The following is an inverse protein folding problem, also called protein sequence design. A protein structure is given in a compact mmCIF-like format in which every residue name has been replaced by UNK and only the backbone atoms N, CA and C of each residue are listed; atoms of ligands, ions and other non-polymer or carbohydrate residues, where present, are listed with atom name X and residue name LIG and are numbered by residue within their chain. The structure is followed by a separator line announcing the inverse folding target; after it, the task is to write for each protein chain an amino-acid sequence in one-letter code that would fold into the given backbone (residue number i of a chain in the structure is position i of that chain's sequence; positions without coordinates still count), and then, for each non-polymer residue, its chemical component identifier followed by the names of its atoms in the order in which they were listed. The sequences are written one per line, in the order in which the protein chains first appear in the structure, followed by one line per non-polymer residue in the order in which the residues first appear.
data_IF_527664854936
#
_entry.id   IF_527664854936
#
_cell.length_a   1.000
_cell.length_b   1.000
_cell.length_c   1.000
_cell.angle_alpha   90.00
_cell.angle_beta   90.00
_cell.angle_gamma   90.00
#
_symmetry.space_group_name_H-M   'P 1'
#
loop_
_entity.id
_entity.type
_entity.pdbx_description
1 polymer ?
#
# COMPACT_ATOMS: atom_id res chain seq x y z
N UNK A 1 10.51 3.77 -1.77
CA UNK A 1 10.02 5.23 -1.99
C UNK A 1 8.21 4.41 -2.60
N UNK A 2 7.32 4.90 -2.45
CA UNK A 2 5.91 4.56 -3.16
C UNK A 2 5.64 5.32 -4.15
N UNK A 3 5.54 5.92 -5.20
CA UNK A 3 4.85 6.66 -6.46
C UNK A 3 3.79 6.07 -7.21
N UNK A 4 2.60 7.20 -6.96
CA UNK A 4 1.05 7.03 -7.01
C UNK A 4 0.95 7.51 -7.74
N UNK A 5 0.00 7.29 -9.30
CA UNK A 5 -0.03 7.63 -10.50
C UNK A 5 -1.88 8.07 -10.48
N UNK A 6 -2.46 9.65 -10.66
CA UNK A 6 -3.51 9.90 -10.62
C UNK A 6 -4.39 9.46 -12.17
N UNK A 7 -4.67 8.22 -12.21
CA UNK A 7 -5.49 8.20 -13.12
C UNK A 7 -7.36 7.92 -12.27
N UNK A 8 -8.63 9.12 -13.55
CA UNK A 8 -9.60 8.68 -12.56
C UNK A 8 -10.29 7.21 -11.65
N UNK A 9 -10.24 7.28 -10.33
CA UNK A 9 -10.38 6.42 -9.19
C UNK A 9 -9.50 4.90 -9.15
N UNK A 10 -8.35 5.40 -9.88
CA UNK A 10 -7.26 4.34 -9.56
C UNK A 10 -6.05 5.06 -9.11
N UNK A 11 -5.26 4.34 -7.85
CA UNK A 11 -4.12 4.36 -7.63
C UNK A 11 -3.02 3.16 -8.00
N UNK A 12 -1.95 3.43 -8.24
CA UNK A 12 -0.39 2.20 -8.54
C UNK A 12 0.08 2.88 -7.18
N UNK A 13 0.11 1.74 -6.72
CA UNK A 13 1.08 0.86 -5.58
C UNK A 13 2.64 0.58 -5.73
N UNK A 14 3.71 1.15 -5.65
CA UNK A 14 4.91 0.94 -6.04
C UNK A 14 5.83 0.72 -4.90
N UNK A 15 6.50 -0.24 -4.48
CA UNK A 15 7.42 -0.15 -3.55
C UNK A 15 8.88 -1.25 -4.19
N UNK A 16 9.81 -0.85 -2.77
CA UNK A 16 11.22 -1.74 -3.35
C UNK A 16 11.14 -3.27 -2.81
N UNK A 17 11.87 -3.95 -3.54
CA UNK A 17 12.10 -5.27 -3.39
C UNK A 17 12.62 -4.89 -1.84
N UNK A 18 12.18 -6.08 -1.10
CA UNK A 18 12.71 -6.64 0.09
C UNK A 18 13.43 -8.11 -0.06
N UNK A 19 14.68 -8.21 -0.11
CA UNK A 19 15.52 -9.72 -0.19
C UNK A 19 14.70 -10.57 1.24
N UNK A 20 14.69 -11.76 1.20
CA UNK A 20 13.88 -12.50 2.04
C UNK A 20 12.53 -12.36 2.08
N UNK A 21 11.74 -11.92 1.46
CA UNK A 21 10.54 -11.73 1.25
C UNK A 21 9.82 -13.16 0.75
N UNK A 22 8.35 -13.57 1.62
CA UNK A 22 8.00 -14.53 0.71
C UNK A 22 6.17 -13.73 -0.01
N UNK A 23 5.73 -12.62 0.67
CA UNK A 23 4.72 -12.25 -0.31
C UNK A 23 5.19 -10.38 0.76
N UNK A 24 3.84 -9.61 -0.32
CA UNK A 24 3.05 -8.58 0.46
C UNK A 24 2.30 -8.20 0.80
N UNK A 25 1.86 -7.48 2.20
CA UNK A 25 0.53 -7.14 2.21
C UNK A 25 0.57 -5.79 1.91
N UNK A 26 -0.62 -5.52 0.91
CA UNK A 26 -0.81 -4.16 1.03
C UNK A 26 -1.99 -3.29 1.70
N UNK A 27 -2.30 -2.34 2.49
CA UNK A 27 -3.06 -1.88 3.43
C UNK A 27 -2.97 -1.10 2.88
N UNK A 28 -4.27 -0.08 3.35
CA UNK A 28 -4.88 0.95 2.85
C UNK A 28 -5.59 2.13 3.81
N UNK A 29 -5.60 2.97 4.09
CA UNK A 29 -6.56 3.78 5.17
C UNK A 29 -7.08 4.81 4.34
N UNK A 30 -8.10 5.46 5.24
CA UNK A 30 -8.49 6.76 4.48
C UNK A 30 -9.07 7.89 5.70
N UNK A 31 -8.19 7.21 6.50
CA UNK A 31 -8.07 8.06 8.24
C UNK A 31 -6.94 8.20 8.49
N UNK A 32 -6.60 8.85 9.62
CA UNK A 32 -5.19 9.00 10.14
C UNK A 32 -4.22 8.16 10.11
N UNK A 33 -3.08 7.91 9.28
CA UNK A 33 -1.99 7.17 8.73
C UNK A 33 -1.25 6.47 9.95
N UNK A 34 -1.32 7.78 10.93
CA UNK A 34 -0.54 7.73 12.23
C UNK A 34 -1.07 6.15 13.32
N UNK A 35 -2.67 5.79 12.82
CA UNK A 35 -3.41 4.74 13.53
C UNK A 35 -3.14 3.63 12.97
N UNK A 36 -2.67 2.63 13.56
CA UNK A 36 -2.20 1.16 13.31
C UNK A 36 -3.85 0.52 13.01
N UNK A 37 -4.81 0.31 14.01
CA UNK A 37 -5.94 -0.45 13.75
C UNK A 37 -6.51 0.60 12.52
N UNK A 38 -6.45 1.53 12.32
CA UNK A 38 -7.18 2.45 10.86
C UNK A 38 -6.75 1.56 9.39
N UNK A 39 -5.96 0.32 9.74
CA UNK A 39 -5.44 -0.03 7.93
C UNK A 39 -6.02 -1.26 7.71
N UNK A 40 -6.81 -1.05 6.66
CA UNK A 40 -7.49 -2.19 5.86
C UNK A 40 -6.57 -2.86 5.02
N UNK A 41 -6.84 -4.31 5.25
CA UNK A 41 -5.58 -5.12 4.08
C UNK A 41 -6.32 -5.44 2.91
N UNK A 42 -5.91 -4.36 2.06
CA UNK A 42 -6.52 -4.69 0.20
C UNK A 42 -5.95 -5.71 -0.37
N UNK A 43 -4.87 -5.92 -0.45
CA UNK A 43 -4.56 -7.12 -1.60
C UNK A 43 -3.11 -7.59 -1.06
N UNK A 44 -2.77 -9.05 -1.51
CA UNK A 44 -1.44 -9.29 -0.72
C UNK A 44 -0.84 -10.12 -2.08
N UNK A 45 0.58 -9.37 -2.50
CA UNK A 45 0.76 -9.62 -3.56
C UNK A 45 2.25 -10.34 -3.63
N UNK A 46 2.86 -10.74 -4.05
CA UNK A 46 4.35 -11.09 -4.66
C UNK A 46 5.43 -10.09 -5.32
N UNK A 47 4.49 -9.12 -6.02
CA UNK A 47 4.99 -8.36 -6.93
C UNK A 47 5.32 -6.89 -6.11
N UNK A 48 6.23 -5.83 -6.62
CA UNK A 48 6.38 -5.09 -6.10
C UNK A 48 5.32 -3.77 -6.25
N UNK A 49 4.43 -3.98 -7.08
CA UNK A 49 3.24 -3.01 -7.82
C UNK A 49 2.21 -3.92 -7.48
N UNK A 50 1.09 -3.04 -7.41
CA UNK A 50 -0.47 -3.27 -7.11
C UNK A 50 -1.50 -2.11 -7.69
N UNK A 51 -1.94 -2.19 -8.48
CA UNK A 51 -2.82 -1.20 -8.98
C UNK A 51 -4.49 -1.28 -8.45
N UNK A 52 -4.66 -0.50 -7.63
CA UNK A 52 -6.01 -0.08 -6.90
C UNK A 52 -6.79 0.82 -7.73
N UNK A 53 -7.93 -0.29 -8.22
CA UNK A 53 -9.26 0.44 -8.85
C UNK A 53 -10.27 0.91 -8.04
N UNK A 54 -11.40 1.49 -8.30
CA UNK A 54 -12.44 1.92 -7.79
C UNK A 54 -12.60 2.26 -6.06
N UNK A 55 -11.39 3.48 -6.46
CA UNK A 55 -11.19 4.20 -5.44
C UNK A 55 -12.37 5.43 -5.96
N UNK A 56 -12.75 6.14 -4.55
CA UNK A 56 -13.48 7.50 -4.44
C UNK A 56 -12.27 8.49 -5.49
N UNK A 57 -12.89 8.72 -6.29
CA UNK A 57 -12.47 10.82 -6.34
C UNK A 57 -12.16 11.49 -5.21
N UNK A 58 -11.28 12.45 -5.29
CA UNK A 58 -11.22 13.93 -4.68
C UNK A 58 -10.67 13.50 -3.19
N UNK A 59 -10.70 11.86 -2.83
CA UNK A 59 -9.92 11.17 -1.68
C UNK A 59 -8.70 10.75 -1.69
N UNK A 60 -8.59 11.29 -0.29
CA UNK A 60 -6.82 10.96 0.09
C UNK A 60 -7.07 9.68 0.96
N UNK A 61 -5.97 8.64 0.59
CA UNK A 61 -6.14 7.60 0.48
C UNK A 61 -4.26 7.19 1.28
N UNK A 62 -4.56 6.38 2.10
CA UNK A 62 -2.87 6.06 2.45
C UNK A 62 -2.50 4.92 2.03
N UNK A 63 -1.65 4.60 1.71
CA UNK A 63 -0.79 2.57 1.80
C UNK A 63 0.15 2.68 2.45
N UNK A 64 0.50 1.75 2.86
CA UNK A 64 1.45 0.95 3.57
C UNK A 64 1.67 -0.83 2.87
N UNK A 65 3.01 -0.74 2.76
CA UNK A 65 3.18 -2.24 2.40
C UNK A 65 4.38 -3.18 3.78
N UNK A 66 4.09 -3.71 3.97
CA UNK A 66 4.03 -5.23 5.17
C UNK A 66 5.30 -6.42 4.27
N UNK A 67 6.35 -6.61 4.12
CA UNK A 67 6.74 -7.68 3.29
C UNK A 67 6.55 -8.86 4.95
N UNK A 68 5.81 -9.58 4.26
CA UNK A 68 6.06 -10.83 4.89
C UNK A 68 7.01 -11.88 4.47
N UNK A 69 8.43 -12.07 5.39
CA UNK A 69 9.37 -13.26 5.11
C UNK A 69 9.31 -14.89 5.78
N UNK A 70 9.61 -15.39 5.53
CA UNK A 70 10.21 -16.75 5.78
C UNK A 70 10.03 -17.09 7.50
N UNK A 71 10.63 -15.55 7.96
CA UNK A 71 11.11 -15.35 9.73
C UNK A 71 9.55 -14.69 10.16
N UNK A 72 8.54 -14.63 9.54
CA UNK A 72 7.75 -13.67 10.04
C UNK A 72 7.54 -12.07 9.51
N UNK A 73 6.68 -11.34 9.93
CA UNK A 73 6.63 -10.22 9.04
C UNK A 73 7.70 -9.20 9.10
N UNK A 74 8.16 -8.65 8.11
CA UNK A 74 9.59 -7.33 8.36
C UNK A 74 8.52 -5.95 8.58
N UNK A 75 10.20 -5.10 9.24
CA UNK A 75 9.45 -3.52 9.40
C UNK A 75 8.71 -3.14 8.17
N UNK A 76 7.13 -2.54 8.70
CA UNK A 76 6.79 -1.80 7.83
C UNK A 76 7.05 -0.90 6.82
N UNK A 77 7.20 -1.11 5.19
CA UNK A 77 7.51 0.68 4.24
C UNK A 77 7.04 1.85 4.87
N UNK A 78 7.98 2.98 4.68
CA UNK A 78 7.55 3.88 4.75
C UNK A 78 5.83 4.16 4.33
N UNK A 79 5.18 4.87 4.82
CA UNK A 79 3.41 5.18 4.62
C UNK A 79 3.45 6.16 3.19
N UNK A 80 2.66 5.50 2.15
CA UNK A 80 2.71 7.07 0.83
C UNK A 80 1.16 7.11 0.83
N UNK A 81 0.89 8.59 1.36
CA UNK A 81 -0.11 9.13 0.74
C UNK A 81 -0.51 9.56 -0.82
N UNK A 82 -1.42 9.15 -1.06
CA UNK A 82 -2.03 9.64 -2.38
C UNK A 82 -3.47 9.71 -2.49
N UNK A 83 -3.66 10.79 -3.30
CA UNK A 83 -5.76 11.55 -3.64
C UNK A 83 -5.59 10.68 -5.05
N UNK A 84 -7.05 10.35 -4.79
CA UNK A 84 -7.57 9.47 -6.50
C UNK A 84 -7.82 11.11 -7.01
N UNK A 85 -7.87 11.12 -8.58
CA UNK A 85 -8.49 12.11 -8.74
C UNK A 85 -10.07 11.74 -9.67
#
# INVERSE_FOLDING_TARGET
RAEVSPYKGRLIARWDGVAGRSIYKLYMTTGDPTVDTGWELLAETGKTRFVVDGLESFRTYSFRVVAVGTEGNSVPSDHASATAA
#
